data_IF_423814600115
#
_entry.id   IF_423814600115
#
_cell.length_a   1.000
_cell.length_b   1.000
_cell.length_c   1.000
_cell.angle_alpha   90.00
_cell.angle_beta   90.00
_cell.angle_gamma   90.00
#
_symmetry.space_group_name_H-M   'P 1'
#
loop_
_entity.id
_entity.type
_entity.pdbx_description
1 polymer ?
#
# COMPACT_ATOMS: atom_id res chain seq x y z
N UNK A 1 -18.86 -34.81 34.16
CA UNK A 1 -18.15 -34.30 33.06
C UNK A 1 -17.80 -33.14 33.48
N UNK A 2 -18.56 -32.51 34.34
CA UNK A 2 -17.91 -30.57 34.79
C UNK A 2 -16.66 -31.00 34.89
N UNK A 3 -16.18 -31.89 35.85
CA UNK A 3 -14.51 -31.35 35.89
C UNK A 3 -13.52 -31.60 34.91
N UNK A 4 -14.11 -32.12 33.79
CA UNK A 4 -12.58 -31.71 32.67
C UNK A 4 -13.31 -30.64 31.84
N UNK A 5 -14.27 -29.56 31.75
CA UNK A 5 -14.33 -28.24 31.61
C UNK A 5 -14.18 -27.19 32.03
N UNK A 6 -13.90 -27.42 33.62
CA UNK A 6 -13.63 -26.39 34.57
C UNK A 6 -11.59 -25.82 34.31
N UNK A 7 -10.95 -27.05 34.17
CA UNK A 7 -9.87 -26.94 33.83
C UNK A 7 -9.64 -25.86 32.31
N UNK A 8 -9.91 -26.36 31.76
CA UNK A 8 -10.19 -25.79 30.01
C UNK A 8 -10.84 -24.77 30.18
N UNK A 9 -11.64 -24.08 30.45
CA UNK A 9 -12.43 -22.83 31.15
C UNK A 9 -11.64 -21.95 31.94
N UNK A 10 -10.58 -22.29 32.61
CA UNK A 10 -9.37 -21.93 33.28
C UNK A 10 -8.38 -21.56 32.52
N UNK A 11 -8.04 -22.55 31.58
CA UNK A 11 -6.82 -21.64 30.74
C UNK A 11 -7.28 -20.79 29.97
N UNK A 12 -8.34 -21.07 28.98
CA UNK A 12 -9.07 -20.07 28.30
C UNK A 12 -9.40 -18.69 28.61
N UNK A 13 -10.04 -18.47 29.83
CA UNK A 13 -9.95 -17.26 30.44
C UNK A 13 -8.93 -16.08 30.34
N UNK A 14 -7.74 -16.42 30.91
CA UNK A 14 -6.35 -15.53 30.82
C UNK A 14 -5.95 -15.22 29.68
N UNK A 15 -6.39 -15.97 28.49
CA UNK A 15 -5.70 -16.09 26.86
C UNK A 15 -6.69 -14.98 27.00
N UNK A 16 -8.30 -15.09 26.82
CA UNK A 16 -8.93 -14.34 25.90
C UNK A 16 -8.90 -12.97 26.81
N UNK A 17 -8.50 -12.71 28.21
CA UNK A 17 -8.75 -11.37 28.78
C UNK A 17 -7.65 -10.81 28.62
N UNK A 18 -6.07 -11.33 27.85
CA UNK A 18 -5.04 -11.11 27.73
C UNK A 18 -5.47 -9.99 25.69
N UNK A 19 -6.03 -11.18 25.42
CA UNK A 19 -6.44 -10.87 23.87
C UNK A 19 -7.34 -9.57 23.15
N UNK A 20 -8.54 -9.14 24.51
CA UNK A 20 -9.12 -8.18 24.98
C UNK A 20 -8.63 -6.80 24.27
N UNK A 21 -7.54 -6.73 25.36
CA UNK A 21 -7.32 -5.33 25.28
C UNK A 21 -6.18 -5.03 24.61
N UNK A 22 -5.56 -6.03 23.58
CA UNK A 22 -4.76 -6.18 22.56
C UNK A 22 -5.32 -5.43 21.63
N UNK A 23 -6.74 -5.86 21.18
CA UNK A 23 -7.87 -6.12 19.99
C UNK A 23 -8.24 -4.87 20.42
N UNK A 24 -8.62 -4.59 21.32
CA UNK A 24 -9.22 -3.20 21.72
C UNK A 24 -7.81 -1.74 21.69
N UNK A 25 -7.11 -1.60 21.32
CA UNK A 25 -5.63 -1.34 21.22
C UNK A 25 -4.94 -1.12 19.43
N UNK A 26 -5.69 -2.12 19.07
CA UNK A 26 -5.80 -2.06 17.65
C UNK A 26 -6.92 -1.56 16.79
N UNK A 27 -7.87 -1.75 17.02
CA UNK A 27 -8.92 -1.28 17.02
C UNK A 27 -8.99 0.31 16.34
N UNK A 28 -8.30 1.02 17.54
CA UNK A 28 -8.49 2.88 16.95
C UNK A 28 -7.38 3.16 15.98
N UNK A 29 -6.17 2.35 16.59
CA UNK A 29 -5.31 2.13 15.16
C UNK A 29 -5.52 2.04 13.75
N UNK A 30 -6.16 0.84 13.68
CA UNK A 30 -6.73 0.38 12.54
C UNK A 30 -7.85 1.47 11.58
N UNK A 31 -8.59 1.93 12.90
CA UNK A 31 -9.94 2.76 12.25
C UNK A 31 -9.15 4.19 11.68
N UNK A 32 -7.81 4.99 12.38
CA UNK A 32 -7.02 5.64 11.90
C UNK A 32 -6.13 5.42 10.72
N UNK A 33 -6.08 4.39 10.46
CA UNK A 33 -5.31 4.26 8.99
C UNK A 33 -6.42 4.70 7.94
N UNK A 34 -7.80 3.93 8.36
CA UNK A 34 -8.66 3.99 7.06
C UNK A 34 -9.32 5.20 6.60
N UNK A 35 -9.31 6.39 6.93
CA UNK A 35 -9.67 7.55 6.36
C UNK A 35 -8.16 7.83 5.37
N UNK A 36 -6.86 7.87 6.61
CA UNK A 36 -5.45 8.16 5.58
C UNK A 36 -4.98 7.18 4.36
N UNK A 37 -5.90 6.00 4.55
CA UNK A 37 -5.51 5.16 3.44
C UNK A 37 -6.24 5.54 2.24
N UNK A 38 -7.66 5.95 2.60
CA UNK A 38 -9.08 6.00 1.65
C UNK A 38 -8.43 7.70 0.78
N UNK A 39 -7.93 8.31 1.49
CA UNK A 39 -7.60 9.71 0.83
C UNK A 39 -5.95 9.62 0.08
N UNK A 40 -5.61 8.53 0.07
CA UNK A 40 -4.46 8.27 -0.59
C UNK A 40 -4.91 7.51 -1.85
N UNK A 41 -6.09 6.63 -1.98
CA UNK A 41 -6.38 6.11 -3.20
C UNK A 41 -6.71 7.05 -4.26
N UNK A 42 -7.79 8.44 -4.09
CA UNK A 42 -8.22 9.02 -5.30
C UNK A 42 -6.83 9.55 -5.61
N UNK A 43 -5.58 9.91 -4.71
CA UNK A 43 -4.61 10.75 -5.43
C UNK A 43 -3.92 9.92 -6.04
N UNK A 44 -3.74 8.89 -5.60
CA UNK A 44 -2.79 7.49 -7.08
C UNK A 44 -3.52 7.68 -7.99
N UNK A 45 -5.17 7.07 -7.83
CA UNK A 45 -5.64 7.09 -8.78
C UNK A 45 -5.72 8.01 -10.24
N UNK A 46 -5.47 9.02 -9.51
CA UNK A 46 -5.43 10.58 -10.53
C UNK A 46 -3.87 10.52 -10.93
N UNK A 47 -3.07 10.12 -10.57
CA UNK A 47 -1.33 9.83 -11.21
C UNK A 47 -1.43 8.79 -12.18
N UNK A 48 -2.11 7.70 -11.66
CA UNK A 48 -2.42 6.74 -12.63
C UNK A 48 -2.24 7.14 -14.08
N UNK A 49 -3.83 7.54 -14.57
CA UNK A 49 -3.82 8.22 -16.39
C UNK A 49 -2.36 8.71 -16.61
N UNK A 50 -1.99 10.15 -15.63
CA UNK A 50 -1.35 11.06 -15.81
C UNK A 50 0.33 10.56 -16.22
N UNK A 51 0.34 9.67 -15.58
CA UNK A 51 2.00 8.74 -16.05
C UNK A 51 1.57 7.55 -16.88
N UNK A 52 0.56 7.27 -17.39
CA UNK A 52 0.30 6.51 -18.36
C UNK A 52 0.38 7.38 -19.72
N UNK A 53 -0.08 8.25 -19.83
CA UNK A 53 -0.01 8.77 -21.02
C UNK A 53 1.69 9.85 -21.01
N UNK A 54 2.62 9.76 -20.13
CA UNK A 54 3.48 10.28 -20.86
C UNK A 54 3.96 9.26 -21.18
N UNK A 55 3.86 7.98 -20.68
CA UNK A 55 5.27 6.58 -20.76
C UNK A 55 4.71 6.48 -22.31
N UNK A 56 4.13 6.45 -23.25
CA UNK A 56 4.19 6.42 -24.39
C UNK A 56 5.09 7.65 -25.01
N UNK A 57 4.70 8.76 -24.87
CA UNK A 57 5.32 10.00 -25.35
C UNK A 57 6.95 9.48 -24.88
N UNK A 58 7.57 9.70 -24.10
CA UNK A 58 8.56 9.08 -23.40
C UNK A 58 9.40 7.91 -24.25
N UNK A 59 8.43 7.27 -24.62
CA UNK A 59 9.19 6.20 -25.25
C UNK A 59 9.15 6.34 -26.83
N UNK A 60 8.54 7.72 -27.38
CA UNK A 60 8.19 8.09 -28.38
C UNK A 60 9.72 8.83 -28.37
N UNK A 61 10.47 9.39 -27.89
CA UNK A 61 11.29 10.52 -27.75
C UNK A 61 12.76 9.63 -27.75
N UNK A 62 12.56 8.52 -26.82
CA UNK A 62 13.97 7.77 -26.79
C UNK A 62 14.36 7.19 -27.84
N UNK A 63 14.37 6.54 -28.81
CA UNK A 63 14.76 6.06 -30.39
C UNK A 63 14.98 7.44 -30.69
N UNK A 64 14.56 8.49 -30.86
CA UNK A 64 14.80 9.66 -31.95
C UNK A 64 15.88 10.11 -30.91
N UNK A 65 15.87 10.44 -29.59
CA UNK A 65 17.19 10.49 -29.28
C UNK A 65 18.13 10.16 -28.76
N UNK A 66 18.26 8.60 -28.79
CA UNK A 66 19.23 7.71 -29.20
C UNK A 66 19.63 7.38 -30.52
N UNK A 67 19.14 7.92 -31.94
CA UNK A 67 19.34 8.20 -33.55
C UNK A 67 19.81 9.22 -32.95
N UNK A 68 19.76 10.47 -32.59
CA UNK A 68 20.42 11.75 -32.49
C UNK A 68 21.89 11.52 -32.16
N UNK A 69 22.40 10.99 -30.98
CA UNK A 69 23.42 10.82 -30.40
C UNK A 69 24.51 10.62 -31.09
N UNK A 70 24.85 9.56 -31.96
CA UNK A 70 25.63 9.07 -33.08
C UNK A 70 25.89 10.33 -34.14
N UNK A 71 24.96 11.13 -34.38
CA UNK A 71 25.01 12.02 -35.26
C UNK A 71 25.49 13.33 -34.89
N UNK A 72 25.07 13.70 -34.07
CA UNK A 72 25.82 14.76 -33.67
C UNK A 72 27.33 14.59 -33.07
N UNK A 73 28.05 13.65 -32.85
CA UNK A 73 29.46 13.15 -32.47
C UNK A 73 30.09 12.99 -34.07
N UNK A 74 29.49 13.10 -35.18
CA UNK A 74 30.09 12.84 -36.83
C UNK A 74 30.33 13.99 -37.44
N UNK A 75 29.53 15.31 -37.93
CA UNK A 75 29.88 16.23 -38.59
C UNK A 75 28.71 17.06 -38.65
N UNK A 76 29.01 18.49 -39.37
CA UNK A 76 27.94 19.19 -39.49
C UNK A 76 26.70 19.19 -40.11
N UNK A 77 27.02 18.34 -41.12
CA UNK A 77 25.58 18.08 -42.02
C UNK A 77 24.73 16.93 -41.12
N UNK A 78 25.15 16.02 -40.37
CA UNK A 78 24.41 15.00 -39.64
C UNK A 78 24.07 15.88 -38.63
N UNK A 79 24.15 17.06 -38.29
CA UNK A 79 23.00 18.28 -37.38
C UNK A 79 21.87 18.75 -37.85
N UNK A 80 22.05 18.74 -39.18
CA UNK A 80 21.20 19.09 -39.63
C UNK A 80 19.96 18.12 -40.18
N UNK A 81 20.14 17.12 -39.86
CA UNK A 81 19.45 15.63 -40.11
C UNK A 81 18.92 15.31 -38.69
N UNK A 82 19.50 15.60 -37.65
CA UNK A 82 18.91 15.24 -36.11
C UNK A 82 18.09 16.57 -35.72
N UNK A 83 17.91 17.78 -36.27
CA UNK A 83 17.26 19.12 -36.00
C UNK A 83 15.54 18.96 -36.14
N UNK A 84 15.07 18.08 -37.35
CA UNK A 84 13.91 17.96 -37.40
C UNK A 84 13.71 16.78 -35.90
N UNK A 85 14.60 15.73 -35.25
CA UNK A 85 13.97 14.34 -34.34
C UNK A 85 13.29 15.57 -33.40
N UNK A 86 14.93 15.73 -32.76
CA UNK A 86 14.65 16.99 -31.65
C UNK A 86 13.37 18.02 -31.22
N UNK A 87 13.37 18.45 -32.63
CA UNK A 87 12.06 19.29 -32.63
C UNK A 87 10.86 18.09 -32.69
N UNK A 88 10.69 17.21 -32.86
CA UNK A 88 9.39 16.32 -33.11
C UNK A 88 9.61 15.74 -31.69
N UNK A 89 10.58 15.89 -30.82
CA UNK A 89 10.84 15.67 -29.41
C UNK A 89 10.19 16.40 -28.37
N UNK A 90 10.20 17.58 -28.73
CA UNK A 90 10.27 18.88 -27.87
C UNK A 90 8.84 19.03 -27.34
N UNK A 91 7.89 19.19 -28.27
CA UNK A 91 6.21 18.91 -28.44
C UNK A 91 5.59 17.47 -27.13
N UNK A 92 6.08 16.82 -27.26
CA UNK A 92 5.93 15.37 -26.40
C UNK A 92 6.81 15.15 -25.02
N UNK A 93 7.89 15.85 -24.89
CA UNK A 93 8.41 15.84 -23.64
C UNK A 93 7.76 17.29 -23.24
N UNK A 94 7.42 18.21 -23.75
CA UNK A 94 6.75 19.34 -23.01
C UNK A 94 5.22 18.97 -22.55
N UNK A 95 4.20 18.02 -23.42
CA UNK A 95 3.34 17.70 -23.00
C UNK A 95 3.65 16.79 -21.48
N UNK A 96 4.84 15.81 -21.88
CA UNK A 96 4.30 15.15 -20.12
C UNK A 96 4.78 15.83 -19.20
N UNK A 97 5.41 17.15 -19.64
CA UNK A 97 5.83 17.82 -18.28
C UNK A 97 4.79 18.46 -17.43
N UNK A 98 3.56 18.84 -17.93
CA UNK A 98 2.36 19.59 -17.15
C UNK A 98 1.63 18.04 -16.65
N UNK A 99 1.57 17.02 -16.97
CA UNK A 99 1.25 15.99 -16.44
C UNK A 99 2.27 15.48 -15.39
N UNK A 100 3.05 14.92 -15.45
CA UNK A 100 4.12 14.81 -14.13
C UNK A 100 4.13 15.77 -13.27
N UNK A 101 3.99 17.16 -13.47
CA UNK A 101 3.98 17.87 -12.50
C UNK A 101 2.43 18.03 -11.82
N UNK A 102 1.56 17.40 -12.35
CA UNK A 102 0.09 17.50 -11.81
C UNK A 102 0.04 16.29 -10.65
N UNK A 103 1.15 15.37 -11.11
CA UNK A 103 1.04 13.99 -10.28
C UNK A 103 2.38 14.45 -9.54
N UNK A 104 2.72 15.34 -9.04
CA UNK A 104 4.03 15.59 -8.14
C UNK A 104 3.43 15.95 -6.49
N UNK A 105 2.34 17.05 -6.87
CA UNK A 105 1.70 17.38 -5.77
C UNK A 105 1.06 16.10 -5.01
N UNK A 106 -0.10 15.30 -6.08
CA UNK A 106 -0.42 14.07 -5.32
C UNK A 106 -0.15 12.89 -4.83
N UNK A 107 1.06 12.47 -5.60
CA UNK A 107 2.33 12.07 -5.12
C UNK A 107 2.57 12.39 -3.46
N UNK A 108 3.03 13.85 -3.50
CA UNK A 108 3.10 14.41 -1.88
C UNK A 108 2.16 14.55 -0.68
N UNK A 109 0.88 14.71 -1.21
CA UNK A 109 0.03 14.17 -0.07
C UNK A 109 0.22 13.36 0.56
N UNK A 110 -0.17 11.81 -0.42
CA UNK A 110 0.23 10.43 -0.20
C UNK A 110 0.78 9.93 0.57
N UNK A 111 2.07 10.39 0.85
CA UNK A 111 3.41 10.39 1.15
C UNK A 111 3.44 10.45 3.11
N UNK A 112 3.05 11.52 3.35
CA UNK A 112 2.57 11.90 5.09
C UNK A 112 1.58 10.77 5.06
N UNK A 113 0.61 10.56 4.37
CA UNK A 113 -0.60 10.09 4.65
C UNK A 113 -0.35 8.47 5.35
N UNK A 114 0.50 7.72 4.02
CA UNK A 114 1.29 6.58 4.17
C UNK A 114 2.02 6.47 5.31
N UNK A 115 3.06 7.89 5.73
CA UNK A 115 3.66 7.69 6.61
C UNK A 115 3.35 7.57 7.70
N UNK A 116 2.18 8.44 8.03
CA UNK A 116 1.06 8.50 10.00
C UNK A 116 0.95 6.67 9.97
N UNK A 117 0.22 6.00 8.70
CA UNK A 117 -0.42 4.72 8.66
C UNK A 117 0.83 3.64 8.84
N UNK A 118 1.67 3.95 8.68
CA UNK A 118 2.99 2.72 8.51
C UNK A 118 2.99 2.33 10.31
N UNK A 119 2.72 3.15 11.10
CA UNK A 119 3.53 2.75 12.32
C UNK A 119 2.39 2.07 13.02
N UNK A 120 1.36 2.97 12.84
CA UNK A 120 -0.36 2.32 13.26
C UNK A 120 -0.53 1.20 12.89
N UNK A 121 -0.04 0.33 11.63
CA UNK A 121 -0.12 -0.88 10.99
C UNK A 121 1.02 -1.78 11.63
N UNK A 122 2.16 -1.12 11.57
CA UNK A 122 3.26 -2.06 12.55
C UNK A 122 2.91 -2.26 14.25
N UNK A 123 2.57 -1.48 14.62
CA UNK A 123 2.01 -1.98 15.84
C UNK A 123 0.64 -2.66 16.56
N UNK A 124 -0.14 -2.58 15.41
CA UNK A 124 -1.41 -3.56 15.27
C UNK A 124 -0.81 -4.97 15.15
N UNK A 125 -0.19 -5.28 13.97
CA UNK A 125 0.57 -6.55 13.82
C UNK A 125 0.96 -7.21 14.56
N UNK A 126 2.40 -7.16 15.57
CA UNK A 126 2.32 -8.21 16.35
C UNK A 126 1.11 -8.19 17.95
N UNK A 127 0.04 -7.54 17.90
CA UNK A 127 -1.16 -7.34 19.18
C UNK A 127 -1.67 -8.50 17.88
N UNK A 128 -2.12 -8.22 16.96
CA UNK A 128 -3.37 -9.02 15.62
C UNK A 128 -2.04 -10.55 15.86
N UNK A 129 -1.13 -10.98 15.61
CA UNK A 129 -0.08 -11.89 15.89
C UNK A 129 -0.04 -12.88 17.36
N UNK A 130 -0.28 -11.91 18.22
CA UNK A 130 -0.16 -12.56 19.51
C UNK A 130 -1.87 -13.67 20.17
N UNK A 131 -2.51 -12.35 19.48
CA UNK A 131 -3.63 -12.97 19.62
C UNK A 131 -4.56 -14.11 18.94
N UNK A 132 -3.84 -13.77 17.67
CA UNK A 132 -4.56 -14.90 16.69
C UNK A 132 -4.34 -16.45 16.99
N UNK A 133 -3.18 -17.65 17.48
CA UNK A 133 -3.16 -18.60 18.00
C UNK A 133 -3.86 -18.61 19.25
N UNK A 134 -4.54 -18.17 20.42
CA UNK A 134 -4.75 -17.69 21.59
C UNK A 134 -6.18 -17.71 21.12
N UNK A 135 -6.76 -17.25 20.21
CA UNK A 135 -8.04 -17.34 20.03
C UNK A 135 -8.46 -18.90 19.45
N UNK A 136 -7.58 -18.81 18.53
CA UNK A 136 -7.69 -20.35 18.03
C UNK A 136 -7.55 -21.59 18.63
N UNK A 137 -6.57 -21.46 19.80
CA UNK A 137 -6.63 -22.87 21.16
C UNK A 137 -7.90 -22.72 21.41
N UNK A 138 -8.54 -21.44 22.03
CA UNK A 138 -9.30 -21.36 23.01
C UNK A 138 -11.09 -21.87 22.25
N UNK A 139 -11.15 -21.37 21.14
CA UNK A 139 -12.46 -21.64 20.18
C UNK A 139 -12.97 -23.28 20.58
N UNK A 140 -11.79 -24.11 20.25
CA UNK A 140 -12.27 -25.34 20.64
C UNK A 140 -12.70 -25.94 22.03
N UNK A 141 -11.88 -25.71 22.47
CA UNK A 141 -12.12 -25.69 23.84
C UNK A 141 -13.42 -25.28 24.95
N UNK A 142 -13.99 -24.23 24.46
CA UNK A 142 -15.53 -23.42 24.43
C UNK A 142 -16.42 -23.81 24.13
N UNK A 143 -16.37 -24.36 23.03
CA UNK A 143 -16.75 -25.18 22.28
C UNK A 143 -17.05 -26.71 22.37
N UNK A 144 -16.11 -27.71 22.69
CA UNK A 144 -16.48 -28.61 23.39
C UNK A 144 -16.37 -28.60 24.67
N UNK A 145 -16.99 -27.71 25.28
CA UNK A 145 -17.56 -27.26 26.86
C UNK A 145 -18.68 -27.27 27.21
N UNK A 146 -19.28 -26.47 25.68
CA UNK A 146 -21.00 -25.93 25.60
C UNK A 146 -21.85 -26.92 25.75
N UNK A 147 -21.86 -28.54 25.11
CA UNK A 147 -22.63 -29.38 25.78
C UNK A 147 -22.41 -29.95 26.89
N UNK A 148 -21.55 -30.08 27.21
CA UNK A 148 -21.14 -30.74 28.58
C UNK A 148 -21.80 -29.55 30.01
N UNK A 149 -22.06 -28.39 29.62
CA UNK A 149 -22.56 -27.30 30.77
C UNK A 149 -24.13 -27.21 30.31
N UNK A 150 -24.50 -27.84 28.88
CA UNK A 150 -25.86 -27.32 28.32
C UNK A 150 -26.81 -28.93 28.82
N UNK A 151 -26.31 -29.67 29.13
CA UNK A 151 -26.69 -31.02 28.99
C UNK A 151 -26.80 -31.92 30.36
N UNK A 152 -26.12 -30.51 31.50
CA UNK A 152 -27.18 -30.70 33.30
C UNK A 152 -28.14 -29.88 33.11
#
# INVERSE_FOLDING_TARGET
MLNGCKPMLNGCKPMLNGCKPMLNGCKPMLNGCKPMLNGCKPMLNGCKPMLNGCKPMLNGCKPMLNGCKPMLNGCKPMLNGCKPMLNGCKPMLNGCKPMLNGCKPMLNGCKPMLNGCKPMLNGCKPMLNGCKPMLKGCKPMLNGCKPMLNGC
#
